data_IF_078587208336
#
_entry.id   IF_078587208336
#
_cell.length_a   1.000
_cell.length_b   1.000
_cell.length_c   1.000
_cell.angle_alpha   90.00
_cell.angle_beta   90.00
_cell.angle_gamma   90.00
#
_symmetry.space_group_name_H-M   'P 1'
#
loop_
_entity.id
_entity.type
_entity.pdbx_description
1 polymer ?
#
# COMPACT_ATOMS: atom_id res chain seq x y z
N UNK A 1 -29.93 -10.28 30.75
CA UNK A 1 -30.45 -9.02 31.28
C UNK A 1 -30.27 -8.43 29.76
N UNK A 2 -31.19 -7.41 29.72
CA UNK A 2 -31.67 -7.22 28.31
C UNK A 2 -30.81 -5.80 28.29
N UNK A 3 -29.52 -5.91 27.92
CA UNK A 3 -28.97 -4.33 27.50
C UNK A 3 -29.56 -2.92 26.90
N UNK A 4 -28.75 -1.71 27.16
CA UNK A 4 -28.96 -1.02 27.38
C UNK A 4 -28.90 -0.44 25.65
N UNK A 5 -30.58 -0.12 25.12
CA UNK A 5 -30.37 0.66 23.74
C UNK A 5 -29.90 1.99 23.21
N UNK A 6 -29.12 2.25 22.90
CA UNK A 6 -29.28 3.45 22.50
C UNK A 6 -29.32 3.89 20.80
N UNK A 7 -30.63 5.04 20.92
CA UNK A 7 -30.84 5.12 19.27
C UNK A 7 -30.56 6.89 18.93
N UNK A 8 -30.58 7.31 20.56
CA UNK A 8 -30.97 9.06 20.26
C UNK A 8 -30.37 9.05 21.61
N UNK A 9 -29.88 10.80 21.44
CA UNK A 9 -28.87 11.32 22.64
C UNK A 9 -29.64 10.95 23.89
N UNK A 10 -30.88 11.30 23.98
CA UNK A 10 -32.23 10.80 25.07
C UNK A 10 -31.36 9.44 25.74
N UNK A 11 -31.32 8.69 25.50
CA UNK A 11 -31.15 7.36 25.48
C UNK A 11 -30.28 6.89 26.30
N UNK A 12 -29.09 8.04 26.55
CA UNK A 12 -27.96 8.08 27.20
C UNK A 12 -28.45 8.14 28.66
N UNK A 13 -28.02 7.31 29.94
CA UNK A 13 -28.05 7.40 31.22
C UNK A 13 -27.27 8.95 31.61
N UNK A 14 -28.42 9.71 32.36
CA UNK A 14 -27.79 10.82 33.23
C UNK A 14 -26.48 10.72 33.65
N UNK A 15 -25.40 11.64 33.60
CA UNK A 15 -24.35 11.97 34.10
C UNK A 15 -24.60 11.63 36.29
N UNK A 16 -24.62 10.67 36.49
CA UNK A 16 -24.79 10.65 37.74
C UNK A 16 -23.38 9.67 37.98
N UNK A 17 -23.31 9.92 39.55
CA UNK A 17 -22.18 9.24 40.38
C UNK A 17 -21.41 7.86 39.90
N UNK A 18 -22.23 6.97 38.75
CA UNK A 18 -22.01 5.82 38.31
C UNK A 18 -20.76 6.20 36.97
N UNK A 19 -19.50 5.78 37.43
CA UNK A 19 -18.47 5.96 36.18
C UNK A 19 -18.72 5.15 34.87
N UNK A 20 -19.43 3.72 34.89
CA UNK A 20 -18.79 3.21 34.13
C UNK A 20 -21.01 1.83 34.01
N UNK A 21 -21.56 2.01 32.42
CA UNK A 21 -22.75 1.42 32.12
C UNK A 21 -22.30 0.23 31.02
N UNK A 22 -22.26 -0.83 31.64
CA UNK A 22 -21.99 -2.34 30.94
C UNK A 22 -22.70 -2.49 30.03
N UNK A 23 -22.85 -3.66 28.90
CA UNK A 23 -23.84 -3.86 28.01
C UNK A 23 -24.37 -2.70 27.58
N UNK A 24 -24.13 -1.96 26.45
CA UNK A 24 -24.39 -1.27 25.83
C UNK A 24 -24.32 -1.18 24.73
N UNK A 25 -25.86 -1.19 23.92
CA UNK A 25 -26.12 -1.03 22.15
C UNK A 25 -26.10 -0.04 21.67
N UNK A 26 -25.31 0.39 21.03
CA UNK A 26 -25.89 1.76 20.15
C UNK A 26 -25.92 1.49 18.93
N UNK A 27 -26.64 1.91 17.88
CA UNK A 27 -26.86 1.75 17.03
C UNK A 27 -27.13 3.63 15.92
N UNK A 28 -26.56 3.47 14.86
CA UNK A 28 -26.26 4.68 14.27
C UNK A 28 -24.94 4.18 13.19
N UNK A 29 -25.27 5.75 12.21
CA UNK A 29 -24.19 5.96 11.49
C UNK A 29 -22.92 6.30 11.89
N UNK A 30 -21.12 5.44 11.37
CA UNK A 30 -20.18 5.51 11.88
C UNK A 30 -19.49 6.82 11.34
N UNK A 31 -19.64 8.02 11.32
CA UNK A 31 -19.29 9.02 10.96
C UNK A 31 -17.77 9.60 10.66
N UNK A 32 -16.86 9.15 11.53
CA UNK A 32 -15.38 9.32 11.64
C UNK A 32 -14.79 8.47 12.51
N UNK A 33 -13.52 8.60 12.11
CA UNK A 33 -12.20 7.34 12.45
C UNK A 33 -10.93 7.86 12.43
N UNK A 34 -10.42 7.65 13.90
CA UNK A 34 -8.93 8.11 13.69
C UNK A 34 -8.15 7.33 14.90
N UNK A 35 -7.32 6.86 13.67
CA UNK A 35 -6.45 5.77 14.11
C UNK A 35 -5.29 6.20 14.85
N UNK A 36 -4.89 6.06 16.34
CA UNK A 36 -3.84 6.58 16.78
C UNK A 36 -2.57 5.89 17.12
N UNK A 37 -3.11 4.15 17.00
CA UNK A 37 -1.85 3.43 17.14
C UNK A 37 -2.57 2.13 16.90
N UNK A 38 -1.67 0.84 16.39
CA UNK A 38 -2.39 -0.43 16.29
C UNK A 38 -3.61 -1.45 17.58
N UNK A 39 -3.20 -0.45 18.78
CA UNK A 39 -4.15 -0.84 19.26
C UNK A 39 -4.93 0.06 20.03
N UNK A 40 -5.26 0.97 19.15
CA UNK A 40 -6.26 2.28 19.50
C UNK A 40 -7.27 3.47 18.59
N UNK A 41 -7.89 3.06 18.35
CA UNK A 41 -8.92 3.82 17.61
C UNK A 41 -10.08 4.27 17.99
N UNK A 42 -10.21 5.73 17.80
CA UNK A 42 -11.24 6.87 18.22
C UNK A 42 -12.39 7.30 16.63
N UNK A 43 -13.36 6.85 17.19
CA UNK A 43 -14.46 6.80 16.02
C UNK A 43 -15.97 8.06 17.07
N UNK A 44 -16.60 7.88 15.85
CA UNK A 44 -18.15 9.28 16.41
C UNK A 44 -18.74 8.08 15.73
N UNK A 45 -19.76 7.74 16.44
CA UNK A 45 -21.34 7.34 15.98
C UNK A 45 -22.30 8.50 16.02
N UNK A 46 -23.24 8.68 14.60
CA UNK A 46 -23.97 9.69 14.70
C UNK A 46 -25.26 8.89 14.97
N UNK A 47 -25.81 9.10 15.96
CA UNK A 47 -27.35 8.67 16.96
C UNK A 47 -28.81 9.55 15.78
N UNK A 48 -29.81 8.55 15.83
CA UNK A 48 -30.50 8.89 14.69
C UNK A 48 -31.23 10.62 14.87
N UNK A 49 -31.20 11.47 16.00
CA UNK A 49 -31.27 12.65 15.86
C UNK A 49 -30.46 13.29 15.60
N UNK A 50 -29.46 12.96 15.33
CA UNK A 50 -27.81 13.67 14.48
C UNK A 50 -27.15 14.15 15.17
N UNK A 51 -27.31 13.45 16.79
CA UNK A 51 -26.14 14.17 17.76
C UNK A 51 -24.98 12.84 17.35
N UNK A 52 -23.43 13.34 18.24
CA UNK A 52 -22.36 12.43 18.09
C UNK A 52 -22.17 11.81 19.39
N UNK A 53 -21.90 10.67 19.22
CA UNK A 53 -21.39 9.47 20.46
C UNK A 53 -19.56 9.49 19.78
N UNK A 54 -19.33 9.58 20.95
CA UNK A 54 -17.49 9.22 20.92
C UNK A 54 -17.49 7.82 21.22
N UNK A 55 -16.54 6.86 20.19
CA UNK A 55 -16.49 5.75 20.17
C UNK A 55 -14.73 5.78 20.55
N UNK A 56 -14.35 4.65 21.57
CA UNK A 56 -12.96 4.55 21.92
C UNK A 56 -12.97 2.82 21.61
N UNK A 57 -12.07 2.86 20.51
CA UNK A 57 -11.58 0.81 20.29
C UNK A 57 -10.53 0.84 20.61
N UNK A 58 -10.32 -0.05 21.72
CA UNK A 58 -9.11 -0.45 22.61
C UNK A 58 -8.65 -2.03 22.61
N UNK A 59 -7.21 -2.12 22.29
CA UNK A 59 -6.82 -3.27 22.83
C UNK A 59 -6.98 -3.32 24.57
N UNK A 60 -7.45 -4.38 25.07
CA UNK A 60 -7.56 -4.79 26.72
C UNK A 60 -7.35 -6.24 26.86
N UNK A 61 -7.06 -6.67 28.24
CA UNK A 61 -7.54 -8.07 28.10
C UNK A 61 -8.74 -8.45 28.65
N UNK A 62 -9.11 -9.34 27.91
CA UNK A 62 -10.87 -9.61 28.24
C UNK A 62 -11.56 -9.02 27.46
N UNK A 63 -11.25 -7.83 27.15
CA UNK A 63 -12.28 -7.43 25.43
C UNK A 63 -11.48 -7.70 24.19
N UNK A 64 -11.15 -6.66 22.84
CA UNK A 64 -10.74 -6.93 21.92
C UNK A 64 -8.93 -7.15 22.26
N UNK A 65 -8.91 -7.63 20.83
CA UNK A 65 -7.42 -7.73 21.04
C UNK A 65 -6.97 -7.37 19.73
N UNK A 66 -5.54 -7.21 19.28
CA UNK A 66 -5.18 -6.45 18.07
C UNK A 66 -5.57 -6.97 16.98
N UNK A 67 -6.16 -8.38 16.79
CA UNK A 67 -6.53 -8.75 15.51
C UNK A 67 -7.60 -8.57 15.69
N UNK A 68 -8.53 -8.49 16.18
CA UNK A 68 -10.08 -7.94 16.47
C UNK A 68 -9.89 -6.23 16.20
N UNK A 69 -9.49 -5.32 16.25
CA UNK A 69 -9.45 -4.13 16.22
C UNK A 69 -8.86 -3.62 14.46
N UNK A 70 -7.98 -4.83 14.19
CA UNK A 70 -7.80 -4.78 12.77
C UNK A 70 -8.60 -4.84 12.19
N UNK A 71 -9.85 -6.01 12.64
CA UNK A 71 -10.63 -6.62 11.44
C UNK A 71 -11.60 -5.42 11.31
N UNK A 72 -12.00 -4.96 12.74
CA UNK A 72 -13.25 -3.98 12.96
C UNK A 72 -12.62 -2.52 11.55
N UNK A 73 -11.56 -2.34 11.54
CA UNK A 73 -10.55 -1.00 10.95
C UNK A 73 -10.95 -1.36 9.60
N UNK A 74 -10.81 -3.00 9.04
CA UNK A 74 -11.21 -3.32 7.88
C UNK A 74 -12.55 -3.53 7.57
N UNK A 75 -13.38 -3.79 8.19
CA UNK A 75 -15.11 -3.73 7.94
C UNK A 75 -15.90 -2.82 7.89
N UNK A 76 -15.91 -1.97 8.92
CA UNK A 76 -16.19 -1.01 9.54
C UNK A 76 -15.50 0.75 8.33
N UNK A 77 -16.57 1.01 7.70
CA UNK A 77 -16.16 1.99 6.59
C UNK A 77 -17.07 3.20 7.36
N UNK A 78 -16.78 4.62 7.14
CA UNK A 78 -17.30 5.68 7.13
C UNK A 78 -18.72 5.85 6.13
N UNK A 79 -19.61 6.47 6.80
CA UNK A 79 -21.25 6.43 6.33
C UNK A 79 -22.12 5.27 6.72
N UNK A 80 -21.38 3.69 7.10
CA UNK A 80 -21.91 2.62 7.48
C UNK A 80 -22.44 2.59 8.48
N UNK A 81 -24.00 2.03 8.64
CA UNK A 81 -24.86 2.11 9.46
C UNK A 81 -24.38 0.99 10.18
N UNK A 82 -24.23 0.41 11.34
CA UNK A 82 -23.84 -0.12 12.81
C UNK A 82 -24.52 -0.33 13.49
N UNK A 83 -24.44 -1.64 13.94
CA UNK A 83 -24.76 -1.69 15.61
C UNK A 83 -23.73 -2.34 16.18
N UNK A 84 -23.52 -1.27 17.17
CA UNK A 84 -22.46 -1.57 18.28
C UNK A 84 -22.83 -1.74 19.38
N UNK A 85 -21.72 -2.97 20.15
CA UNK A 85 -21.85 -3.25 21.74
C UNK A 85 -20.30 -3.02 22.56
N UNK A 86 -20.91 -2.22 23.73
CA UNK A 86 -19.93 -1.98 24.63
C UNK A 86 -19.91 -1.66 25.83
N UNK A 87 -19.34 -0.27 26.75
CA UNK A 87 -19.74 -0.04 28.16
C UNK A 87 -19.21 1.34 27.34
N UNK A 88 -20.16 2.52 28.17
CA UNK A 88 -20.31 3.91 28.43
C UNK A 88 -18.90 4.07 29.75
N UNK A 89 -18.32 4.92 29.61
CA UNK A 89 -17.25 5.30 30.42
C UNK A 89 -17.80 6.87 30.32
N UNK A 90 -17.62 7.93 32.00
CA UNK A 90 -18.03 9.08 32.09
C UNK A 90 -16.59 9.67 31.66
N UNK A 91 -16.64 10.85 30.82
CA UNK A 91 -15.09 11.91 30.71
C UNK A 91 -15.58 12.68 31.61
N UNK A 92 -14.42 12.64 32.89
CA UNK A 92 -14.63 13.25 33.67
C UNK A 92 -13.21 14.58 33.00
N UNK A 93 -13.34 16.23 33.87
CA UNK A 93 -13.11 16.95 32.99
C UNK A 93 -11.32 17.51 33.24
N UNK A 94 -10.71 17.20 31.85
CA UNK A 94 -9.26 17.67 31.92
C UNK A 94 -9.63 18.97 31.15
N UNK A 95 -9.61 20.45 31.74
CA UNK A 95 -9.37 21.39 31.10
C UNK A 95 -9.51 21.88 29.32
N UNK A 96 -11.01 21.38 29.21
CA UNK A 96 -11.52 22.52 27.61
C UNK A 96 -12.61 21.98 27.02
N UNK A 97 -13.12 20.72 27.25
CA UNK A 97 -14.47 20.00 26.50
C UNK A 97 -15.43 19.90 28.23
N UNK A 98 -16.90 19.69 27.67
CA UNK A 98 -17.98 19.58 27.97
C UNK A 98 -17.72 18.00 28.57
N UNK A 99 -18.26 17.66 29.88
CA UNK A 99 -18.61 16.53 30.21
C UNK A 99 -19.29 15.24 29.40
N UNK A 100 -18.77 13.99 29.32
CA UNK A 100 -20.14 13.43 28.43
C UNK A 100 -19.29 12.02 28.41
N UNK A 101 -20.19 11.32 27.47
CA UNK A 101 -20.27 9.80 27.51
C UNK A 101 -19.28 9.99 26.42
N UNK A 102 -18.00 8.11 26.95
CA UNK A 102 -17.23 8.23 26.00
C UNK A 102 -17.67 6.45 25.91
N UNK A 103 -18.05 5.83 24.75
CA UNK A 103 -18.61 4.54 24.23
C UNK A 103 -17.68 3.70 23.75
N UNK A 104 -16.82 3.21 24.63
CA UNK A 104 -15.71 1.82 24.78
C UNK A 104 -16.37 0.77 24.13
N UNK A 105 -16.01 0.21 22.86
CA UNK A 105 -16.46 -0.59 22.04
C UNK A 105 -15.99 -2.14 22.06
N UNK A 106 -17.22 -3.04 22.30
CA UNK A 106 -16.38 -4.52 22.30
C UNK A 106 -16.70 -5.14 21.53
N UNK A 107 -17.64 -4.80 20.74
CA UNK A 107 -17.99 -5.44 19.04
C UNK A 107 -18.95 -4.63 18.37
N UNK A 108 -18.45 -5.30 17.10
CA UNK A 108 -19.35 -3.86 16.22
C UNK A 108 -19.59 -4.64 14.73
N UNK A 109 -20.87 -4.77 14.53
CA UNK A 109 -21.67 -5.23 13.46
C UNK A 109 -22.20 -4.23 12.37
N UNK A 110 -21.79 -4.37 11.17
CA UNK A 110 -21.95 -3.60 9.59
C UNK A 110 -23.54 -3.92 9.47
N UNK A 111 -24.95 -3.23 9.56
CA UNK A 111 -25.49 -3.36 9.46
C UNK A 111 -26.31 -3.22 7.83
N UNK A 112 -25.26 -2.04 7.26
CA UNK A 112 -25.62 -1.57 5.87
C UNK A 112 -24.28 -0.68 4.95
N UNK A 113 -23.68 -0.96 4.27
CA UNK A 113 -22.82 -0.79 3.64
C UNK A 113 -23.38 0.93 3.27
N UNK A 114 -22.55 1.70 3.17
CA UNK A 114 -22.76 3.39 2.59
C UNK A 114 -22.69 3.17 0.96
N UNK A 115 -21.34 2.84 0.88
CA UNK A 115 -21.06 2.22 -0.51
C UNK A 115 -22.10 2.14 -1.61
N UNK A 116 -22.98 0.79 -1.15
CA UNK A 116 -23.68 0.56 -1.85
C UNK A 116 -24.49 1.01 -2.31
N UNK A 117 -25.24 2.13 -2.01
CA UNK A 117 -26.03 2.79 -2.05
C UNK A 117 -24.95 4.49 -2.59
N UNK A 118 -24.02 4.32 -2.92
CA UNK A 118 -22.86 5.92 -3.20
C UNK A 118 -22.17 5.44 -4.15
N UNK A 119 -22.17 5.04 -4.93
CA UNK A 119 -21.39 4.35 -6.17
C UNK A 119 -20.23 5.15 -6.23
N UNK A 120 -18.84 5.29 -6.43
CA UNK A 120 -18.44 6.70 -7.05
C UNK A 120 -18.34 7.71 -6.19
N UNK A 121 -19.24 8.08 -5.48
CA UNK A 121 -18.75 9.10 -4.11
C UNK A 121 -17.92 8.92 -2.82
N UNK A 122 -17.38 9.79 -2.35
CA UNK A 122 -16.31 9.99 -1.09
C UNK A 122 -17.99 10.32 -0.17
N UNK A 123 -17.80 9.47 1.18
CA UNK A 123 -18.60 9.49 2.63
C UNK A 123 -17.89 11.02 2.63
N UNK A 124 -18.62 12.00 3.01
CA UNK A 124 -18.12 13.36 3.40
C UNK A 124 -19.35 13.77 4.34
N UNK A 125 -18.78 13.39 6.10
CA UNK A 125 -19.37 14.47 7.34
C UNK A 125 -19.51 15.76 7.36
N UNK A 126 -20.42 16.71 7.04
CA UNK A 126 -20.39 17.98 7.24
C UNK A 126 -21.30 18.45 8.06
N UNK A 127 -21.28 19.12 9.69
CA UNK A 127 -21.79 19.67 10.36
C UNK A 127 -22.83 20.98 9.16
N UNK A 128 -24.49 21.14 9.63
CA UNK A 128 -24.76 22.36 8.48
C UNK A 128 -24.62 23.58 9.25
N UNK A 129 -23.81 23.42 10.09
CA UNK A 129 -23.39 25.26 10.78
C UNK A 129 -21.78 25.67 10.52
N UNK A 130 -21.44 24.72 9.64
CA UNK A 130 -19.83 24.89 9.45
C UNK A 130 -20.15 25.53 7.74
N UNK A 131 -20.20 26.79 8.15
CA UNK A 131 -19.81 28.10 7.20
C UNK A 131 -18.56 28.13 6.16
N UNK A 132 -18.81 27.81 5.27
CA UNK A 132 -17.71 27.75 4.29
C UNK A 132 -17.15 29.26 4.52
N UNK A 133 -16.04 28.94 4.56
CA UNK A 133 -15.10 30.48 4.55
C UNK A 133 -14.71 30.34 3.21
N UNK A 134 -15.23 31.26 2.49
CA UNK A 134 -14.87 31.69 0.89
C UNK A 134 -13.59 32.20 1.23
N UNK A 135 -12.27 32.11 0.34
CA UNK A 135 -10.95 32.41 0.71
C UNK A 135 -11.03 34.19 0.53
N UNK A 136 -9.82 34.69 0.84
CA UNK A 136 -9.08 35.74 0.98
C UNK A 136 -7.86 35.74 1.11
N UNK A 137 -6.81 36.85 0.28
CA UNK A 137 -5.51 36.83 0.53
C UNK A 137 -5.48 38.21 1.22
N UNK A 138 -3.80 38.02 1.71
CA UNK A 138 -3.24 39.35 2.35
C UNK A 138 -2.97 38.73 3.84
N UNK A 139 -1.96 37.95 3.85
CA UNK A 139 -0.77 38.69 5.07
C UNK A 139 -0.10 37.55 5.58
N UNK A 140 0.90 37.63 6.39
CA UNK A 140 2.37 36.40 6.78
C UNK A 140 1.83 35.67 6.95
N UNK A 141 2.42 34.21 7.28
CA UNK A 141 1.93 33.08 7.98
C UNK A 141 1.82 32.87 9.17
N UNK A 142 0.19 32.66 9.93
CA UNK A 142 0.03 32.78 11.44
C UNK A 142 1.77 31.49 12.22
N UNK A 143 2.24 32.07 12.55
CA UNK A 143 4.01 31.92 13.04
C UNK A 143 3.69 30.71 14.28
N UNK A 144 3.13 29.67 14.04
CA UNK A 144 2.56 28.78 14.95
C UNK A 144 3.67 27.51 14.65
N UNK A 145 4.29 27.58 13.49
CA UNK A 145 5.26 26.10 13.19
C UNK A 145 6.45 26.36 13.91
N UNK A 146 6.61 26.88 15.34
CA UNK A 146 8.02 27.33 15.63
C UNK A 146 8.48 25.77 16.21
N UNK A 147 8.38 24.72 15.28
CA UNK A 147 9.43 23.58 15.83
C UNK A 147 9.59 22.38 14.96
N UNK A 148 10.98 22.73 14.19
CA UNK A 148 11.46 21.73 13.20
C UNK A 148 10.80 20.01 13.24
N UNK A 149 10.30 19.88 14.49
CA UNK A 149 10.67 18.60 15.73
C UNK A 149 9.41 17.73 15.25
N UNK A 150 8.05 18.23 14.96
CA UNK A 150 7.07 17.10 15.20
C UNK A 150 5.98 16.33 14.39
N UNK A 151 7.01 16.93 12.58
CA UNK A 151 6.53 16.19 11.69
C UNK A 151 7.97 15.32 10.60
N UNK A 152 7.96 14.33 10.63
CA UNK A 152 9.10 13.70 10.43
C UNK A 152 9.17 13.53 8.80
N UNK A 153 8.35 13.97 7.83
CA UNK A 153 8.49 13.75 6.82
C UNK A 153 7.86 14.75 6.10
N UNK A 154 7.97 16.16 6.31
CA UNK A 154 8.08 17.10 5.40
C UNK A 154 8.97 18.18 5.39
N UNK A 155 8.47 18.75 3.89
CA UNK A 155 9.91 19.12 3.77
C UNK A 155 10.08 20.92 4.38
N UNK A 156 11.20 20.74 4.87
CA UNK A 156 11.64 22.42 5.72
C UNK A 156 12.52 23.39 4.67
N UNK A 157 11.68 24.23 5.11
CA UNK A 157 12.59 25.66 4.56
C UNK A 157 12.56 26.65 5.17
N UNK A 158 13.85 27.22 4.86
CA UNK A 158 14.20 28.33 6.29
C UNK A 158 14.01 28.28 7.40
N UNK A 159 13.87 26.70 8.04
CA UNK A 159 13.67 26.16 9.40
C UNK A 159 12.01 25.95 9.44
N UNK A 160 11.00 26.33 8.39
CA UNK A 160 9.82 25.74 8.54
C UNK A 160 9.42 24.88 7.82
N UNK A 161 8.32 23.96 8.40
CA UNK A 161 7.43 22.86 8.07
C UNK A 161 6.42 23.73 6.85
N UNK A 162 7.17 23.23 5.34
CA UNK A 162 5.75 23.81 4.18
C UNK A 162 4.64 23.25 3.72
N UNK A 163 3.95 24.09 3.73
CA UNK A 163 2.69 23.09 2.77
C UNK A 163 3.18 22.81 1.21
N UNK A 164 2.46 21.51 1.39
CA UNK A 164 3.04 20.77 0.64
C UNK A 164 1.83 20.76 -0.38
N UNK A 165 0.56 21.20 -0.35
CA UNK A 165 -0.51 21.53 -1.08
C UNK A 165 -0.23 22.78 -1.50
N UNK A 166 0.26 23.80 -1.30
CA UNK A 166 0.36 25.35 -1.97
C UNK A 166 1.75 24.91 -2.92
N UNK A 167 2.88 24.38 -2.44
CA UNK A 167 3.91 24.14 -3.29
C UNK A 167 3.79 23.04 -4.25
N UNK A 168 3.05 22.19 -4.26
CA UNK A 168 2.21 21.33 -5.52
C UNK A 168 1.61 21.43 -6.32
N UNK A 169 0.82 22.85 -6.23
CA UNK A 169 -0.10 23.68 -7.28
C UNK A 169 0.48 24.71 -7.84
N UNK A 170 0.19 25.11 -9.38
CA UNK A 170 0.40 26.24 -10.09
C UNK A 170 0.06 26.90 -8.66
N UNK A 171 0.88 28.63 -8.46
CA UNK A 171 0.46 29.01 -7.61
C UNK A 171 -0.02 29.02 -6.60
N UNK A 172 -0.23 28.15 -5.61
CA UNK A 172 -0.54 27.74 -4.07
C UNK A 172 -2.08 27.62 -4.56
N UNK A 173 -2.36 26.94 -5.43
CA UNK A 173 -4.25 27.06 -6.41
C UNK A 173 -4.75 25.55 -5.10
N UNK A 174 -3.87 24.80 -4.72
CA UNK A 174 -4.80 23.28 -3.96
C UNK A 174 -4.79 23.79 -2.39
N UNK A 175 -4.04 24.87 -2.02
CA UNK A 175 -4.07 25.00 -0.52
C UNK A 175 -5.56 25.86 -0.20
N UNK A 176 -6.82 25.56 0.45
CA UNK A 176 -7.74 25.62 0.38
C UNK A 176 -7.44 26.78 1.91
N UNK A 177 -6.41 26.60 2.95
CA UNK A 177 -6.69 26.96 4.15
C UNK A 177 -6.15 28.58 3.85
N UNK A 178 -5.82 28.60 2.40
CA UNK A 178 -4.50 30.11 2.23
C UNK A 178 -3.83 30.35 3.19
N UNK A 179 -4.24 31.79 4.12
CA UNK A 179 -3.72 32.44 5.40
C UNK A 179 -3.62 31.71 6.28
N UNK A 180 -4.74 30.85 7.11
CA UNK A 180 -5.07 30.46 7.95
C UNK A 180 -4.26 28.70 7.78
N UNK A 181 -3.02 28.73 7.05
CA UNK A 181 -2.05 27.58 6.61
C UNK A 181 -1.87 27.84 8.06
N UNK A 182 -1.47 25.93 8.68
CA UNK A 182 -0.73 26.30 9.63
C UNK A 182 0.79 25.87 9.35
N UNK A 183 0.48 25.35 7.63
CA UNK A 183 2.13 24.87 7.04
C UNK A 183 2.59 26.54 6.63
N UNK A 184 4.12 26.65 6.39
CA UNK A 184 4.52 27.64 5.68
C UNK A 184 4.93 27.91 4.08
N UNK A 185 4.14 29.22 3.41
CA UNK A 185 3.77 29.38 2.06
C UNK A 185 5.35 30.13 1.16
N UNK A 186 5.84 30.79 2.52
CA UNK A 186 6.34 31.61 1.76
C UNK A 186 5.94 33.45 1.62
N UNK A 187 6.96 33.88 1.20
CA UNK A 187 6.24 35.42 0.28
C UNK A 187 5.78 34.81 -0.85
N UNK A 188 4.62 35.61 -1.22
CA UNK A 188 4.19 35.42 -2.78
C UNK A 188 4.94 35.70 -3.52
N UNK A 189 5.94 36.67 -3.79
CA UNK A 189 6.87 37.26 -4.69
C UNK A 189 7.85 35.96 -4.90
N UNK A 190 8.31 35.63 -3.61
CA UNK A 190 9.49 34.71 -3.67
C UNK A 190 8.80 32.56 -4.63
N UNK A 191 7.46 32.86 -5.07
CA UNK A 191 6.94 31.69 -4.89
C UNK A 191 7.51 30.81 -5.55
N UNK A 192 7.85 31.30 -7.14
CA UNK A 192 8.68 30.21 -8.27
C UNK A 192 9.97 30.05 -7.31
N UNK A 193 10.49 30.43 -6.88
CA UNK A 193 12.09 29.92 -6.29
C UNK A 193 11.88 28.85 -4.94
N UNK A 194 10.98 29.30 -4.13
CA UNK A 194 10.38 28.62 -2.99
C UNK A 194 10.10 27.19 -3.56
N UNK A 195 9.26 27.58 -4.62
CA UNK A 195 8.44 26.13 -5.37
C UNK A 195 9.35 25.38 -5.99
N UNK A 196 10.55 25.71 -6.38
CA UNK A 196 12.01 25.10 -6.53
C UNK A 196 12.87 24.33 -6.03
N UNK A 197 13.14 25.15 -4.97
CA UNK A 197 13.59 24.68 -3.71
C UNK A 197 13.35 23.61 -3.06
N UNK A 198 11.40 23.94 -3.33
CA UNK A 198 10.87 22.81 -2.06
C UNK A 198 10.79 21.25 -2.91
N UNK A 199 10.58 21.60 -4.25
CA UNK A 199 10.88 19.98 -5.23
C UNK A 199 11.90 19.81 -5.01
N UNK A 200 13.56 20.51 -4.87
CA UNK A 200 14.66 19.75 -4.65
C UNK A 200 14.72 19.02 -3.47
N UNK A 201 13.75 19.83 -2.27
CA UNK A 201 14.34 18.76 -1.56
C UNK A 201 13.23 17.69 -1.12
N UNK A 202 11.94 18.23 -1.33
CA UNK A 202 11.16 16.88 -1.82
C UNK A 202 11.56 15.32 -2.51
N UNK A 203 12.47 16.02 -3.82
CA UNK A 203 13.07 15.07 -4.61
C UNK A 203 13.84 14.00 -3.82
N UNK A 204 14.61 14.93 -2.92
CA UNK A 204 15.99 14.23 -1.89
C UNK A 204 15.08 13.73 -1.01
N UNK A 205 14.11 13.96 -0.45
CA UNK A 205 13.44 12.97 0.91
C UNK A 205 12.56 12.00 -0.37
N UNK A 206 12.19 11.65 -1.15
CA UNK A 206 11.40 10.55 -1.55
C UNK A 206 12.46 9.60 -2.04
N UNK A 207 13.85 10.20 -2.70
CA UNK A 207 14.96 9.20 -3.08
C UNK A 207 15.65 8.56 -1.69
N UNK A 208 15.32 9.21 -0.74
CA UNK A 208 16.21 8.71 0.65
C UNK A 208 14.83 7.75 1.19
N UNK A 209 13.90 8.20 1.59
CA UNK A 209 12.67 7.39 2.08
C UNK A 209 12.90 6.18 0.76
N UNK A 210 12.52 6.05 -0.44
CA UNK A 210 12.70 4.79 -1.20
C UNK A 210 13.89 4.38 -1.10
N UNK A 211 14.96 4.46 -0.57
CA UNK A 211 15.95 3.88 -0.26
C UNK A 211 16.01 2.37 0.53
N UNK A 212 16.14 1.48 -0.03
CA UNK A 212 16.04 -0.10 0.59
C UNK A 212 17.21 0.13 2.25
N UNK A 213 16.44 -0.53 2.85
CA UNK A 213 18.12 -1.07 3.44
C UNK A 213 19.06 -2.68 3.00
N UNK A 214 20.21 -1.81 2.79
CA UNK A 214 21.28 -3.43 1.87
C UNK A 214 21.25 -2.84 0.71
N UNK A 215 20.79 -1.83 0.14
CA UNK A 215 21.01 -0.66 -1.45
C UNK A 215 22.36 0.15 -1.18
N UNK A 216 23.14 -0.27 -2.02
CA UNK A 216 24.13 0.43 -1.79
C UNK A 216 24.11 1.19 -2.56
N UNK A 217 23.42 1.35 -3.77
CA UNK A 217 23.56 2.59 -4.93
C UNK A 217 23.14 4.02 -4.75
N UNK A 218 24.00 5.13 -5.16
CA UNK A 218 23.61 6.20 -5.21
C UNK A 218 22.26 6.32 -5.26
N UNK A 219 21.14 6.92 -3.87
CA UNK A 219 19.77 7.28 -4.38
C UNK A 219 19.74 8.45 -5.40
N UNK A 220 20.43 9.36 -5.93
CA UNK A 220 20.46 10.30 -6.28
C UNK A 220 20.90 9.75 -8.25
N UNK A 221 21.67 8.95 -8.58
CA UNK A 221 21.80 8.04 -9.68
C UNK A 221 20.71 6.62 -10.32
N UNK A 222 19.67 6.35 -9.33
CA UNK A 222 18.91 5.65 -9.94
C UNK A 222 18.07 6.05 -10.94
N UNK A 223 18.05 5.43 -11.77
CA UNK A 223 16.78 5.95 -13.45
C UNK A 223 15.65 5.92 -13.02
N UNK A 224 14.71 7.00 -13.66
CA UNK A 224 13.50 7.24 -13.31
C UNK A 224 12.52 5.83 -14.25
N UNK A 225 11.50 5.71 -13.28
CA UNK A 225 10.37 4.78 -13.10
C UNK A 225 9.97 4.03 -14.47
N UNK A 226 9.88 5.38 -15.50
CA UNK A 226 9.95 4.41 -17.05
C UNK A 226 10.50 3.57 -17.92
N UNK A 227 11.71 3.03 -16.81
CA UNK A 227 12.88 2.73 -17.85
C UNK A 227 12.78 1.42 -16.89
N UNK A 228 12.54 0.85 -15.78
CA UNK A 228 12.22 -0.44 -14.38
C UNK A 228 12.28 -1.36 -15.46
N UNK A 229 11.01 -1.36 -16.74
CA UNK A 229 11.22 -2.63 -17.00
C UNK A 229 12.01 -2.58 -18.11
N UNK A 230 12.63 -2.20 -18.90
CA UNK A 230 14.19 -2.02 -19.75
C UNK A 230 15.37 -2.67 -18.68
N UNK A 231 15.57 -1.57 -17.66
CA UNK A 231 16.29 -2.26 -16.49
C UNK A 231 16.21 -3.71 -16.20
N UNK A 232 15.20 -4.15 -15.68
CA UNK A 232 14.80 -5.79 -15.32
C UNK A 232 15.23 -6.65 -16.27
N UNK A 233 14.58 -6.31 -17.21
CA UNK A 233 14.79 -6.98 -18.88
C UNK A 233 16.38 -7.13 -19.30
N UNK A 234 16.87 -6.32 -19.12
CA UNK A 234 18.24 -6.18 -19.19
C UNK A 234 19.40 -7.23 -18.30
N UNK A 235 18.84 -6.91 -16.90
CA UNK A 235 19.09 -7.84 -15.94
C UNK A 235 18.77 -9.21 -16.06
N UNK A 236 17.50 -9.77 -16.55
CA UNK A 236 17.63 -10.94 -16.84
C UNK A 236 18.18 -11.57 -18.16
N UNK A 237 18.68 -10.66 -19.00
CA UNK A 237 19.37 -10.78 -20.09
C UNK A 237 20.53 -11.13 -19.68
N UNK A 238 21.73 -10.47 -19.21
CA UNK A 238 22.97 -10.28 -18.12
C UNK A 238 23.18 -11.72 -17.40
N UNK A 239 22.10 -12.09 -16.78
CA UNK A 239 22.31 -12.89 -15.95
C UNK A 239 21.77 -14.69 -16.44
N UNK A 240 21.41 -14.73 -17.44
CA UNK A 240 20.80 -15.74 -17.84
C UNK A 240 21.34 -16.30 -19.37
N UNK A 241 21.11 -15.10 -20.36
CA UNK A 241 21.40 -15.15 -21.55
C UNK A 241 20.31 -15.41 -22.45
N UNK A 242 19.97 -14.69 -23.69
CA UNK A 242 18.48 -14.85 -24.67
C UNK A 242 18.26 -15.95 -24.92
N UNK A 243 19.26 -16.81 -24.90
CA UNK A 243 19.48 -18.43 -25.44
C UNK A 243 18.49 -19.27 -24.47
N UNK A 244 19.33 -19.24 -22.98
CA UNK A 244 18.34 -19.79 -22.18
C UNK A 244 16.80 -18.89 -21.65
N UNK A 245 16.69 -17.58 -21.66
CA UNK A 245 15.48 -17.37 -21.96
C UNK A 245 14.67 -17.70 -22.87
N UNK A 246 14.98 -17.62 -24.10
CA UNK A 246 14.17 -18.45 -25.27
C UNK A 246 14.02 -19.70 -25.11
N UNK A 247 14.43 -20.35 -24.49
CA UNK A 247 14.20 -22.23 -24.62
C UNK A 247 12.90 -22.48 -24.14
N UNK A 248 12.35 -23.69 -24.66
CA UNK A 248 10.62 -24.22 -24.21
C UNK A 248 10.25 -22.93 -24.49
N UNK A 249 9.43 -22.98 -23.95
CA UNK A 249 7.98 -21.93 -24.01
C UNK A 249 8.03 -20.40 -23.56
N UNK A 250 9.41 -20.37 -23.13
CA UNK A 250 9.96 -18.78 -23.02
C UNK A 250 9.53 -18.38 -21.87
N UNK A 251 9.54 -17.04 -21.63
CA UNK A 251 9.28 -16.38 -20.31
C UNK A 251 8.00 -15.93 -20.24
N UNK A 252 7.41 -16.43 -18.89
CA UNK A 252 6.15 -15.97 -18.24
C UNK A 252 5.87 -14.93 -17.56
N UNK A 253 5.66 -13.83 -18.15
CA UNK A 253 5.11 -12.78 -17.21
C UNK A 253 3.96 -12.35 -16.84
N UNK A 254 4.31 -12.37 -15.55
CA UNK A 254 2.51 -12.70 -14.43
C UNK A 254 2.49 -10.97 -14.30
N UNK A 255 1.37 -10.78 -14.06
CA UNK A 255 0.69 -9.39 -13.91
C UNK A 255 1.31 -8.39 -14.51
N UNK A 256 2.35 -8.80 -15.77
CA UNK A 256 2.31 -7.96 -16.26
C UNK A 256 1.67 -6.52 -16.68
N UNK A 257 0.50 -6.20 -16.59
CA UNK A 257 -0.34 -5.42 -16.52
C UNK A 257 -0.75 -4.73 -18.36
N UNK A 258 0.45 -3.73 -18.93
CA UNK A 258 0.44 -2.92 -19.93
C UNK A 258 1.29 -3.69 -20.84
N UNK A 259 1.62 -5.08 -20.75
CA UNK A 259 2.86 -6.05 -21.05
C UNK A 259 4.26 -5.26 -21.67
N UNK A 260 4.70 -4.51 -20.63
CA UNK A 260 5.94 -3.57 -20.59
C UNK A 260 7.25 -4.55 -20.71
N UNK A 261 7.42 -5.51 -19.97
CA UNK A 261 8.03 -6.85 -19.97
C UNK A 261 7.96 -7.45 -21.48
N UNK A 262 6.88 -7.82 -21.50
CA UNK A 262 6.80 -8.57 -22.84
C UNK A 262 7.19 -7.52 -24.10
N UNK A 263 7.20 -6.29 -24.11
CA UNK A 263 7.04 -5.18 -24.89
C UNK A 263 9.22 -5.39 -25.11
N UNK A 264 9.60 -5.71 -23.96
CA UNK A 264 11.33 -5.50 -24.18
C UNK A 264 11.80 -6.61 -24.33
N UNK A 265 11.29 -7.93 -24.15
CA UNK A 265 11.78 -9.32 -24.21
C UNK A 265 11.31 -9.45 -25.94
N UNK A 266 9.96 -9.86 -25.88
CA UNK A 266 9.13 -10.33 -27.23
C UNK A 266 9.64 -8.92 -27.98
N UNK A 267 8.69 -8.05 -27.97
CA UNK A 267 8.93 -7.17 -29.30
C UNK A 267 10.31 -6.43 -29.90
N UNK A 268 11.54 -5.94 -29.04
CA UNK A 268 12.70 -5.65 -29.24
C UNK A 268 13.37 -6.85 -29.25
N UNK A 269 13.18 -7.70 -28.50
CA UNK A 269 14.45 -8.72 -28.71
C UNK A 269 14.25 -10.21 -28.80
N UNK A 270 13.32 -10.46 -29.52
CA UNK A 270 12.33 -11.34 -30.34
C UNK A 270 12.82 -12.97 -29.17
N UNK A 271 12.58 -12.70 -27.80
CA UNK A 271 12.43 -13.76 -26.89
C UNK A 271 11.23 -13.78 -26.81
N UNK A 272 10.76 -15.49 -26.36
CA UNK A 272 9.19 -15.80 -25.98
C UNK A 272 8.64 -15.22 -25.40
N UNK A 273 7.43 -14.59 -25.33
CA UNK A 273 7.42 -14.42 -24.08
C UNK A 273 5.56 -14.47 -24.12
N UNK A 274 5.08 -15.40 -22.83
CA UNK A 274 3.43 -15.01 -22.71
C UNK A 274 3.00 -14.25 -21.83
N UNK A 275 2.32 -13.09 -22.17
CA UNK A 275 1.82 -12.55 -20.53
C UNK A 275 0.40 -13.09 -20.11
N UNK A 276 0.20 -13.15 -18.87
CA UNK A 276 -0.70 -13.89 -17.76
C UNK A 276 -1.12 -12.59 -16.59
N UNK A 277 -2.47 -12.00 -17.17
CA UNK A 277 -2.95 -10.79 -16.59
C UNK A 277 -4.38 -10.89 -16.46
N UNK A 278 -5.46 -10.80 -15.69
CA UNK A 278 -6.82 -10.86 -16.12
C UNK A 278 -7.06 -9.95 -16.27
N UNK A 279 -6.36 -8.98 -16.66
CA UNK A 279 -7.08 -7.84 -17.64
C UNK A 279 -6.04 -7.92 -18.82
N UNK A 280 -7.54 -6.92 -20.34
CA UNK A 280 -6.39 -7.09 -21.16
C UNK A 280 -5.70 -5.87 -21.69
N UNK A 281 -4.43 -6.18 -22.08
CA UNK A 281 -3.49 -5.72 -22.07
C UNK A 281 -3.86 -4.04 -23.02
N UNK A 282 -3.56 -2.89 -22.10
CA UNK A 282 -3.76 -1.67 -22.77
C UNK A 282 -2.31 -0.93 -23.17
N UNK A 283 -1.57 -1.42 -23.83
CA UNK A 283 -0.23 -0.57 -24.59
C UNK A 283 -0.38 1.37 -24.68
N UNK A 284 0.61 1.91 -23.88
CA UNK A 284 0.88 2.97 -24.15
C UNK A 284 0.55 3.43 -25.91
N UNK A 285 0.86 4.87 -26.18
CA UNK A 285 1.32 5.26 -27.23
C UNK A 285 2.40 4.82 -27.86
N UNK A 286 3.64 4.71 -27.25
CA UNK A 286 5.06 4.75 -27.57
C UNK A 286 4.96 3.05 -27.19
N UNK A 287 4.89 2.08 -26.94
CA UNK A 287 4.27 1.09 -27.16
C UNK A 287 3.88 0.65 -28.59
N UNK A 288 2.35 1.19 -28.34
CA UNK A 288 1.52 0.45 -29.78
C UNK A 288 2.63 1.09 -31.17
N UNK A 289 3.74 2.23 -31.14
CA UNK A 289 4.67 2.65 -32.43
C UNK A 289 5.56 0.95 -32.21
N UNK A 290 5.80 0.66 -31.33
CA UNK A 290 7.32 0.10 -31.13
C UNK A 290 6.53 -1.49 -31.99
N UNK A 291 5.15 -1.85 -31.81
CA UNK A 291 4.95 -2.67 -31.87
C UNK A 291 4.12 -3.02 -33.55
N UNK A 292 4.05 -1.56 -33.74
CA UNK A 292 3.59 -1.54 -35.32
C UNK A 292 4.93 -1.73 -36.07
N UNK A 293 5.73 -1.06 -35.56
CA UNK A 293 7.35 -1.36 -36.00
C UNK A 293 7.92 -2.61 -36.31
N UNK A 294 7.88 -3.22 -35.30
CA UNK A 294 8.07 -4.49 -35.08
C UNK A 294 7.75 -5.42 -36.45
N UNK A 295 5.70 -5.72 -36.32
CA UNK A 295 5.38 -6.05 -37.11
C UNK A 295 5.61 -5.97 -38.69
N UNK A 296 5.97 -4.44 -38.91
CA UNK A 296 6.12 -4.21 -40.68
C UNK A 296 7.65 -4.65 -40.79
N UNK A 297 8.62 -4.24 -39.77
CA UNK A 297 10.16 -4.64 -40.16
C UNK A 297 10.07 -6.79 -39.86
N UNK A 298 9.68 -7.05 -38.85
CA UNK A 298 10.10 -8.49 -38.69
C UNK A 298 8.86 -9.60 -38.64
N UNK A 299 7.51 -8.99 -39.07
CA UNK A 299 6.48 -9.54 -38.91
C UNK A 299 5.69 -9.75 -37.02
N UNK A 300 6.28 -9.37 -36.41
CA UNK A 300 5.85 -9.97 -34.86
C UNK A 300 5.03 -8.80 -34.65
N UNK A 301 4.06 -9.87 -34.10
CA UNK A 301 2.84 -9.30 -33.71
C UNK A 301 3.22 -9.36 -32.07
N UNK A 302 2.43 -8.60 -30.98
CA UNK A 302 2.28 -8.83 -29.58
C UNK A 302 2.20 -10.15 -29.27
N UNK A 303 2.92 -10.40 -28.05
CA UNK A 303 3.05 -11.56 -27.70
C UNK A 303 1.57 -11.93 -26.70
N UNK A 304 1.58 -13.01 -26.87
CA UNK A 304 0.18 -14.04 -26.67
C UNK A 304 0.12 -13.42 -24.71
N UNK A 305 -1.46 -13.32 -24.55
CA UNK A 305 -1.88 -13.16 -23.23
C UNK A 305 -3.09 -14.09 -23.07
N UNK A 306 -2.49 -14.57 -21.73
CA UNK A 306 -3.69 -15.44 -20.95
C UNK A 306 -4.58 -14.74 -20.09
N UNK A 307 -5.91 -14.43 -20.23
CA UNK A 307 -7.09 -13.65 -19.75
C UNK A 307 -7.24 -13.80 -17.91
N UNK A 308 -6.27 -14.70 -17.40
CA UNK A 308 -6.31 -15.39 -16.44
C UNK A 308 -5.55 -15.00 -15.39
N UNK A 309 -5.81 -14.87 -13.54
CA UNK A 309 -4.92 -14.85 -12.70
C UNK A 309 -3.79 -15.73 -12.75
N UNK A 310 -3.03 -15.71 -12.18
CA UNK A 310 -2.13 -17.07 -11.83
C UNK A 310 -2.21 -17.78 -10.55
N UNK A 311 -2.90 -18.99 -10.94
CA UNK A 311 -3.76 -20.32 -10.02
C UNK A 311 -3.25 -21.60 -10.27
N UNK A 312 -3.92 -22.27 -9.37
CA UNK A 312 -4.04 -24.01 -9.51
C UNK A 312 -4.49 -24.42 -10.87
N UNK A 313 -5.55 -23.60 -11.26
CA UNK A 313 -6.53 -23.86 -12.78
C UNK A 313 -5.53 -23.33 -13.44
N UNK A 314 -4.85 -22.17 -13.76
CA UNK A 314 -4.39 -21.75 -14.93
C UNK A 314 -3.45 -22.61 -14.94
N UNK A 315 -2.29 -23.02 -13.96
CA UNK A 315 -1.28 -23.94 -14.28
C UNK A 315 -1.97 -25.49 -14.58
N UNK A 316 -2.65 -26.31 -14.17
CA UNK A 316 -3.54 -27.08 -14.83
C UNK A 316 -3.95 -27.14 -16.20
N UNK A 317 -4.34 -25.95 -16.39
CA UNK A 317 -4.92 -25.53 -18.11
C UNK A 317 -4.26 -25.66 -18.56
N UNK A 318 -2.94 -25.32 -18.80
CA UNK A 318 -1.47 -24.51 -19.46
C UNK A 318 -0.44 -25.10 -19.23
N UNK A 319 -0.57 -26.53 -18.59
CA UNK A 319 0.57 -27.71 -18.55
C UNK A 319 1.60 -27.43 -19.35
N UNK A 320 1.59 -27.31 -20.47
CA UNK A 320 2.85 -27.39 -21.68
C UNK A 320 3.15 -25.99 -21.53
N UNK A 321 2.37 -24.50 -21.05
CA UNK A 321 3.06 -23.33 -21.38
C UNK A 321 4.04 -23.76 -20.02
N UNK A 322 3.53 -24.11 -18.78
CA UNK A 322 4.35 -24.04 -17.65
C UNK A 322 5.21 -24.79 -17.55
N UNK A 323 5.07 -26.32 -18.09
CA UNK A 323 5.99 -27.09 -17.74
C UNK A 323 7.23 -27.27 -19.06
N UNK A 324 7.41 -26.28 -19.77
CA UNK A 324 8.50 -25.79 -20.64
C UNK A 324 8.71 -24.72 -20.79
N UNK A 325 8.17 -23.47 -19.99
CA UNK A 325 8.53 -21.90 -19.30
C UNK A 325 10.30 -22.32 -19.22
N UNK A 326 11.11 -21.46 -19.67
CA UNK A 326 12.24 -20.93 -19.14
C UNK A 326 12.74 -20.20 -17.77
N UNK A 327 11.61 -19.99 -17.49
CA UNK A 327 11.18 -18.60 -16.00
C UNK A 327 10.38 -18.11 -16.15
N UNK A 328 9.59 -17.94 -14.81
CA UNK A 328 8.31 -17.05 -14.58
C UNK A 328 9.04 -15.60 -13.86
N UNK A 329 8.24 -14.34 -13.82
CA UNK A 329 8.40 -13.20 -13.85
C UNK A 329 7.45 -12.42 -13.88
N UNK A 330 7.82 -11.47 -12.69
CA UNK A 330 6.72 -10.74 -12.20
C UNK A 330 7.35 -9.04 -12.27
N UNK A 331 7.54 -8.06 -12.24
CA UNK A 331 7.94 -6.72 -12.07
C UNK A 331 7.06 -6.17 -11.22
N UNK A 332 6.72 -5.79 -10.29
CA UNK A 332 5.46 -5.16 -9.11
C UNK A 332 4.47 -5.72 -9.31
N UNK A 333 4.52 -7.05 -9.52
CA UNK A 333 3.30 -7.72 -9.96
C UNK A 333 2.09 -7.79 -8.79
N UNK A 334 1.41 -7.11 -8.97
CA UNK A 334 -0.07 -6.97 -8.11
C UNK A 334 -0.93 -7.92 -7.77
N UNK A 335 -0.76 -8.56 -6.46
CA UNK A 335 -1.27 -9.58 -5.66
C UNK A 335 -1.12 -11.02 -6.19
N UNK A 336 -0.13 -10.81 -7.41
CA UNK A 336 0.67 -12.32 -7.76
C UNK A 336 1.75 -12.34 -6.88
N UNK A 337 2.69 -11.56 -6.70
CA UNK A 337 4.48 -11.99 -6.29
C UNK A 337 4.54 -13.11 -5.88
N UNK A 338 3.31 -13.34 -4.69
CA UNK A 338 3.39 -14.70 -3.78
C UNK A 338 3.66 -15.93 -5.04
N UNK A 339 2.22 -15.89 -5.53
CA UNK A 339 2.04 -17.07 -6.35
C UNK A 339 3.01 -17.47 -7.27
N UNK A 340 3.67 -16.74 -8.03
CA UNK A 340 5.00 -16.76 -9.18
C UNK A 340 5.82 -17.23 -8.29
N UNK A 341 6.16 -16.72 -6.95
CA UNK A 341 7.22 -17.88 -6.31
C UNK A 341 6.99 -19.27 -5.97
N UNK A 342 5.60 -19.24 -5.61
CA UNK A 342 4.88 -20.82 -5.78
C UNK A 342 4.75 -21.55 -6.34
N UNK A 343 4.24 -21.21 -7.37
CA UNK A 343 4.22 -21.74 -8.74
C UNK A 343 5.72 -22.20 -9.49
N UNK A 344 6.83 -21.17 -9.05
CA UNK A 344 8.14 -21.48 -9.61
C UNK A 344 8.98 -22.58 -8.95
N UNK A 345 8.61 -22.46 -7.74
CA UNK A 345 8.89 -23.74 -6.20
C UNK A 345 8.07 -24.85 -7.14
N UNK A 346 6.83 -25.15 -6.81
CA UNK A 346 5.79 -26.24 -7.15
C UNK A 346 6.38 -26.93 -8.37
N UNK A 347 6.91 -26.11 -9.65
CA UNK A 347 7.24 -26.92 -10.81
C UNK A 347 8.82 -26.71 -11.14
N UNK A 348 9.99 -26.52 -10.17
CA UNK A 348 11.21 -26.14 -10.09
C UNK A 348 11.66 -25.36 -11.05
N UNK A 349 10.55 -24.63 -11.46
CA UNK A 349 11.37 -23.43 -12.07
C UNK A 349 12.18 -22.06 -11.46
N UNK A 350 12.97 -21.80 -12.70
CA UNK A 350 13.74 -20.16 -12.47
C UNK A 350 12.57 -18.88 -12.14
N UNK A 351 12.86 -18.13 -10.94
CA UNK A 351 12.24 -17.17 -11.29
C UNK A 351 12.84 -16.07 -10.69
N UNK A 352 12.11 -14.58 -10.90
CA UNK A 352 12.85 -13.62 -10.51
C UNK A 352 11.28 -12.29 -10.68
N UNK A 353 11.23 -12.14 -8.99
CA UNK A 353 9.92 -11.15 -9.12
C UNK A 353 10.58 -9.99 -8.18
N UNK A 354 10.06 -8.71 -8.61
CA UNK A 354 10.49 -7.32 -8.04
C UNK A 354 9.05 -6.91 -7.00
N UNK A 355 9.31 -7.39 -5.73
CA UNK A 355 7.82 -7.25 -4.70
C UNK A 355 7.94 -5.75 -4.74
N UNK A 356 6.56 -5.58 -4.30
CA UNK A 356 6.06 -3.77 -4.13
C UNK A 356 4.52 -3.65 -3.21
N UNK A 357 3.75 -4.43 -3.11
CA UNK A 357 2.57 -4.13 -2.53
C UNK A 357 2.47 -5.79 -1.92
N UNK A 358 2.29 -5.19 -0.06
CA UNK A 358 2.29 -6.28 0.95
C UNK A 358 0.79 -7.12 0.73
N UNK A 359 0.38 -6.14 0.69
CA UNK A 359 -1.76 -6.91 0.07
C UNK A 359 -1.80 -7.01 1.75
N UNK A 360 -1.58 -6.68 2.75
CA UNK A 360 -1.76 -7.69 4.01
C UNK A 360 -3.17 -7.12 4.54
N UNK A 361 -4.41 -7.05 3.41
CA UNK A 361 -5.89 -7.20 3.80
C UNK A 361 -5.92 -8.00 2.73
N UNK A 362 -5.85 -8.21 1.51
CA UNK A 362 -6.52 -9.51 0.75
C UNK A 362 -5.82 -10.73 1.31
N UNK A 363 -4.60 -10.45 1.96
CA UNK A 363 -3.49 -11.90 2.48
C UNK A 363 -3.39 -11.35 4.03
N UNK A 364 -4.32 -11.48 5.21
CA UNK A 364 -3.99 -11.32 6.02
C UNK A 364 -3.02 -12.43 7.23
N UNK A 365 -3.50 -13.61 6.84
CA UNK A 365 -2.66 -14.53 7.09
C UNK A 365 -1.30 -14.99 7.49
N UNK A 366 -0.51 -14.04 6.18
CA UNK A 366 0.33 -14.21 5.53
C UNK A 366 1.80 -14.07 6.63
N UNK A 367 2.29 -15.12 7.41
CA UNK A 367 3.15 -15.25 8.43
C UNK A 367 4.72 -15.37 7.86
N UNK A 368 5.88 -15.02 8.60
CA UNK A 368 7.17 -15.57 8.48
C UNK A 368 7.16 -16.38 9.30
N UNK A 369 8.45 -17.06 9.25
CA UNK A 369 8.94 -18.49 9.99
C UNK A 369 8.31 -18.68 11.23
N UNK A 370 8.87 -17.02 11.60
CA UNK A 370 9.35 -16.58 13.62
C UNK A 370 7.24 -16.23 13.82
N UNK A 371 6.31 -16.42 12.86
CA UNK A 371 5.22 -16.31 13.35
C UNK A 371 4.90 -14.85 13.08
N UNK A 372 6.24 -13.35 12.84
CA UNK A 372 5.71 -12.63 12.72
C UNK A 372 4.78 -12.06 11.70
N UNK A 373 3.67 -11.58 11.39
CA UNK A 373 2.95 -11.03 10.48
C UNK A 373 3.51 -10.50 9.33
N UNK A 374 2.74 -10.95 8.27
CA UNK A 374 3.67 -10.05 6.88
C UNK A 374 2.73 -8.54 6.79
N UNK A 375 3.15 -7.82 7.22
CA UNK A 375 2.52 -6.45 6.71
C UNK A 375 3.28 -5.62 5.91
N UNK A 376 4.43 -5.45 6.24
CA UNK A 376 5.46 -4.02 5.68
C UNK A 376 5.62 -4.66 4.33
N UNK A 377 6.76 -3.90 3.78
CA UNK A 377 7.82 -4.30 2.88
C UNK A 377 8.66 -5.22 3.06
N UNK A 378 9.30 -5.07 4.48
CA UNK A 378 10.91 -5.62 4.75
C UNK A 378 10.06 -7.09 5.49
N UNK A 379 8.87 -7.37 6.06
CA UNK A 379 8.22 -8.35 6.07
C UNK A 379 8.20 -9.67 5.33
N UNK A 380 7.45 -8.59 4.04
CA UNK A 380 7.22 -9.59 2.77
C UNK A 380 8.29 -10.07 1.91
N UNK A 381 9.56 -9.04 1.83
CA UNK A 381 10.22 -9.47 1.49
C UNK A 381 11.22 -10.77 1.96
N UNK A 382 11.20 -11.21 3.24
CA UNK A 382 11.87 -11.40 4.03
C UNK A 382 10.56 -12.79 4.01
N UNK A 383 9.62 -13.24 4.01
CA UNK A 383 8.84 -13.88 4.00
C UNK A 383 8.72 -14.46 2.81
N UNK A 384 9.14 -13.98 1.71
CA UNK A 384 9.10 -14.57 0.12
C UNK A 384 10.82 -15.43 0.12
N UNK A 385 11.85 -15.06 0.92
CA UNK A 385 13.14 -15.74 0.92
C UNK A 385 13.10 -16.68 1.98
N UNK A 386 12.18 -16.43 3.03
CA UNK A 386 12.18 -17.50 3.71
C UNK A 386 11.54 -18.89 2.55
N UNK A 387 11.11 -18.48 2.16
CA UNK A 387 10.01 -19.65 1.46
C UNK A 387 11.39 -20.61 0.49
N UNK A 388 12.54 -20.50 0.01
CA UNK A 388 13.58 -21.10 0.11
C UNK A 388 14.77 -20.99 0.28
N UNK A 389 15.88 -22.05 0.92
CA UNK A 389 17.22 -21.15 1.24
C UNK A 389 18.21 -20.43 -0.05
N UNK A 390 17.79 -20.97 -0.80
CA UNK A 390 18.54 -20.74 -2.25
C UNK A 390 17.71 -18.74 -2.75
N UNK A 391 17.22 -18.53 -2.48
CA UNK A 391 16.35 -17.36 -2.89
C UNK A 391 17.35 -16.19 -2.87
N UNK A 392 17.77 -15.72 -3.46
CA UNK A 392 18.85 -14.64 -3.68
C UNK A 392 18.20 -13.20 -4.07
N UNK A 393 18.74 -11.90 -3.53
CA UNK A 393 18.53 -10.94 -3.88
C UNK A 393 19.46 -9.72 -4.88
N UNK A 394 19.02 -8.77 -5.17
CA UNK A 394 19.56 -7.80 -5.82
C UNK A 394 19.18 -6.76 -5.94
N UNK A 395 19.76 -5.47 -6.03
CA UNK A 395 18.78 -4.12 -6.29
C UNK A 395 19.20 -3.87 -7.56
N UNK A 396 18.41 -3.63 -8.28
CA UNK A 396 18.63 -2.89 -9.76
C UNK A 396 18.76 -0.91 -9.68
N UNK A 397 19.47 -0.36 -10.73
CA UNK A 397 19.00 0.48 -10.33
C UNK A 397 18.05 1.79 -11.06
N UNK A 398 16.91 1.52 -10.16
CA UNK A 398 15.70 2.32 -10.69
C UNK A 398 15.23 3.00 -9.28
N UNK A 399 14.24 4.34 -9.46
CA UNK A 399 13.93 4.58 -8.02
C UNK A 399 12.68 3.65 -7.67
N UNK A 400 12.21 3.79 -6.64
CA UNK A 400 11.36 3.28 -6.02
C UNK A 400 11.84 1.61 -5.43
N UNK A 401 10.34 0.78 -5.07
CA UNK A 401 10.55 -0.58 -4.47
C UNK A 401 11.83 -1.45 -5.88
N UNK A 402 13.07 -1.27 -5.56
CA UNK A 402 13.96 -1.52 -6.75
C UNK A 402 14.89 -2.86 -6.60
N UNK A 403 14.18 -3.65 -5.33
CA UNK A 403 14.92 -4.87 -5.16
C UNK A 403 14.01 -6.34 -5.49
N UNK A 404 14.61 -6.73 -6.47
CA UNK A 404 14.91 -8.29 -7.08
C UNK A 404 14.95 -9.36 -6.34
N UNK A 405 13.91 -10.36 -6.00
CA UNK A 405 14.33 -11.47 -5.52
C UNK A 405 13.97 -12.49 -6.36
N UNK A 406 15.14 -13.42 -6.49
CA UNK A 406 15.26 -14.98 -7.67
C UNK A 406 15.75 -16.01 -7.24
N UNK A 407 15.68 -16.67 -8.02
CA UNK A 407 16.30 -18.35 -7.41
C UNK A 407 16.18 -18.50 -9.01
N UNK A 408 17.62 -19.17 -9.82
CA UNK A 408 17.90 -19.75 -10.88
C UNK A 408 18.30 -20.97 -11.36
N UNK A 409 18.84 -21.58 -9.66
CA UNK A 409 19.09 -22.89 -9.89
C UNK A 409 19.09 -23.32 -8.61
N UNK A 410 18.21 -24.80 -8.53
CA UNK A 410 17.92 -25.14 -7.44
C UNK A 410 18.62 -25.94 -6.46
N UNK A 411 19.74 -26.63 -7.14
CA UNK A 411 20.68 -27.51 -6.83
C UNK A 411 22.09 -26.84 -6.34
N UNK A 412 22.02 -25.49 -6.75
CA UNK A 412 23.43 -24.52 -5.79
C UNK A 412 23.14 -24.77 -4.20
N UNK A 413 22.13 -25.33 -3.89
CA UNK A 413 21.91 -25.39 -2.48
C UNK A 413 22.57 -26.57 -1.79
N UNK A 414 22.19 -28.10 -2.53
CA UNK A 414 22.78 -29.10 -1.94
C UNK A 414 24.61 -29.35 -2.04
N UNK A 415 25.17 -28.39 -3.41
CA UNK A 415 26.73 -28.63 -3.33
C UNK A 415 27.88 -27.88 -1.95
N UNK A 416 27.25 -26.33 -1.68
CA UNK A 416 27.39 -25.96 -0.40
C UNK A 416 27.17 -26.62 0.66
N UNK A 417 26.32 -27.25 0.90
CA UNK A 417 25.83 -28.54 1.95
C UNK A 417 26.94 -29.68 2.02
N UNK A 418 27.15 -30.12 0.67
CA UNK A 418 28.07 -31.76 0.72
C UNK A 418 29.74 -30.91 0.82
N UNK A 419 30.13 -29.66 0.47
CA UNK A 419 31.39 -29.52 0.71
C UNK A 419 31.81 -28.91 2.30
N UNK A 420 30.57 -28.40 3.46
CA UNK A 420 30.78 -28.53 4.61
C UNK A 420 31.17 -29.95 5.45
N UNK A 421 30.41 -31.07 4.48
CA UNK A 421 30.47 -32.09 5.18
C UNK A 421 32.08 -32.55 4.67
N UNK A 422 32.78 -32.50 3.94
CA UNK A 422 34.01 -33.13 3.69
C UNK A 422 35.04 -32.45 3.89
N UNK A 423 34.91 -31.26 4.68
CA UNK A 423 35.74 -30.45 5.40
C UNK A 423 36.26 -30.41 7.06
N UNK A 424 35.00 -30.93 6.98
CA UNK A 424 34.82 -31.69 8.81
C UNK A 424 35.34 -33.12 8.94
N UNK A 425 36.00 -34.07 7.65
CA UNK A 425 36.07 -35.32 7.78
C UNK A 425 37.59 -35.47 7.41
N UNK A 426 38.43 -34.44 7.91
CA UNK A 426 39.84 -34.65 7.45
C UNK A 426 40.45 -34.37 8.96
#
# INVERSE_FOLDING_TARGET
MVGLQIKVFEDLPPLDDNDKVPNVLVQGQFVRKRNLSKRLVFGDIQLQDGELLEVMIRAQEGGLDITAIRQINWDVHLGDMVTAQGMLQCKHRERRNSDGWLFVLHSIQVDELWSLHHTGTNFSYIRPDSVVVKGSWMLPPSSKAGAANKYTNMVVLDGFNTCKYYFSSSYGANCLRGEQCHFWHGQPADFNENRRRWMAKRLEQRAKAAQLAGDSSDPHSKIDKTQRSRIFCNWLVDSLGDEHLSSGTGVVDVAGGKGDISIQLWIQRGVPTTLIDPRPMKLGKYNRKLVAKAQTAEGRKMSPQLLRCLDDETLKLHQELFTDCSILVGMHPDEATEAIVDAAMTLRKPFAVVPCCVMSRAFPNRQCRDGTLVETYDTFVRYLSEKHPSVQSAFLPFAGRNQVLYLFNYDKGRNASAEIVETTSI
#
